data_IF_744117495401
#
_entry.id   IF_744117495401
#
_cell.length_a   1.000
_cell.length_b   1.000
_cell.length_c   1.000
_cell.angle_alpha   90.00
_cell.angle_beta   90.00
_cell.angle_gamma   90.00
#
_symmetry.space_group_name_H-M   'P 1'
#
loop_
_entity.id
_entity.type
_entity.pdbx_description
1 polymer ?
#
# COMPACT_ATOMS: atom_id res chain seq x y z
N UNK A 1 -23.31 8.31 -17.15
CA UNK A 1 -23.66 8.06 -15.68
C UNK A 1 -23.06 7.08 -14.56
N UNK A 2 -21.53 7.48 -14.55
CA UNK A 2 -21.14 6.10 -13.91
C UNK A 2 -21.66 5.53 -12.82
N UNK A 3 -21.66 4.52 -12.25
CA UNK A 3 -22.04 4.17 -10.65
C UNK A 3 -20.73 4.28 -9.85
N UNK A 4 -21.14 5.48 -9.14
CA UNK A 4 -20.24 5.32 -7.98
C UNK A 4 -20.85 4.48 -6.82
N UNK A 5 -19.76 3.54 -6.95
CA UNK A 5 -20.22 2.56 -5.78
C UNK A 5 -19.56 2.71 -4.66
N UNK A 6 -20.16 3.20 -3.84
CA UNK A 6 -19.72 3.80 -2.15
C UNK A 6 -19.09 2.76 -1.69
N UNK A 7 -17.89 2.39 -2.05
CA UNK A 7 -17.16 1.27 -0.97
C UNK A 7 -17.65 1.35 0.99
N UNK A 8 -18.40 0.79 0.82
CA UNK A 8 -18.64 0.73 2.66
C UNK A 8 -17.24 -0.66 3.04
N UNK A 9 -16.53 0.42 4.05
CA UNK A 9 -15.36 -0.29 5.05
C UNK A 9 -16.32 -0.31 6.20
N UNK A 10 -16.14 -1.77 6.87
CA UNK A 10 -16.25 -2.23 7.99
C UNK A 10 -14.77 -1.26 8.87
N UNK A 11 -14.98 -1.04 10.48
CA UNK A 11 -14.70 -0.29 11.16
C UNK A 11 -13.11 -1.29 11.16
N UNK A 12 -13.02 -2.58 11.45
CA UNK A 12 -12.36 -3.39 11.19
C UNK A 12 -11.04 -3.29 9.78
N UNK A 13 -11.94 -3.42 8.18
CA UNK A 13 -11.26 -2.76 7.78
C UNK A 13 -10.46 -1.66 7.55
N UNK A 14 -11.14 -0.56 8.12
CA UNK A 14 -10.31 0.55 8.27
C UNK A 14 -9.09 0.95 9.06
N UNK A 15 -9.32 0.34 10.02
CA UNK A 15 -8.43 -0.13 10.96
C UNK A 15 -6.95 -1.08 10.38
N UNK A 16 -7.16 -1.99 9.44
CA UNK A 16 -6.61 -2.65 8.35
C UNK A 16 -5.77 -2.02 7.85
N UNK A 17 -6.76 -0.90 6.81
CA UNK A 17 -6.02 -0.21 5.98
C UNK A 17 -5.10 0.99 6.33
N UNK A 18 -5.55 1.62 7.32
CA UNK A 18 -4.51 2.72 8.01
C UNK A 18 -3.39 2.45 8.66
N UNK A 19 -3.76 0.99 9.47
CA UNK A 19 -2.41 0.57 10.17
C UNK A 19 -1.19 -0.23 9.53
N UNK A 20 -1.87 -0.78 8.12
CA UNK A 20 -0.90 -1.69 7.09
C UNK A 20 -0.16 -0.61 6.37
N UNK A 21 -0.66 0.43 6.35
CA UNK A 21 -0.17 1.77 5.10
C UNK A 21 0.56 2.61 5.69
N UNK A 22 0.35 2.96 7.23
CA UNK A 22 1.24 3.67 8.66
C UNK A 22 2.82 2.56 8.37
N UNK A 23 2.38 0.95 8.31
CA UNK A 23 3.64 0.35 8.38
C UNK A 23 4.58 0.14 7.64
N UNK A 24 3.73 0.27 6.73
CA UNK A 24 4.66 0.22 5.55
C UNK A 24 5.54 1.67 5.18
N UNK A 25 4.99 2.82 5.23
CA UNK A 25 4.98 3.99 5.17
C UNK A 25 6.31 3.91 5.81
N UNK A 26 5.97 3.58 7.32
CA UNK A 26 6.99 3.60 8.47
C UNK A 26 8.85 3.33 7.86
N UNK A 27 8.79 1.82 7.18
CA UNK A 27 9.42 1.04 6.40
C UNK A 27 10.10 1.24 5.49
N UNK A 28 9.27 2.40 4.68
CA UNK A 28 9.92 2.64 3.62
C UNK A 28 10.51 4.00 3.23
N UNK A 29 10.40 4.55 4.75
CA UNK A 29 10.75 6.35 5.35
C UNK A 29 9.34 6.95 4.41
N UNK A 30 8.56 6.94 3.86
CA UNK A 30 7.34 7.80 2.89
C UNK A 30 7.05 8.29 4.13
N UNK A 31 6.29 9.29 4.22
CA UNK A 31 5.38 10.10 4.72
C UNK A 31 4.07 9.97 4.08
N UNK A 32 3.20 9.59 5.11
CA UNK A 32 1.68 9.21 4.41
C UNK A 32 1.48 10.33 3.67
N UNK A 33 1.10 11.57 3.99
CA UNK A 33 0.94 12.91 3.44
C UNK A 33 1.43 13.10 2.28
N UNK A 34 2.54 12.55 1.61
CA UNK A 34 3.31 12.76 0.21
C UNK A 34 2.23 11.80 -0.81
N UNK A 35 2.83 12.38 -1.99
CA UNK A 35 2.11 11.27 -3.09
C UNK A 35 2.02 9.98 -3.15
N UNK A 36 3.43 9.92 -2.72
CA UNK A 36 3.50 8.18 -2.67
C UNK A 36 2.56 7.58 -1.65
N UNK A 37 2.77 8.28 -0.38
CA UNK A 37 1.59 7.22 1.05
C UNK A 37 -0.05 8.21 0.59
N UNK A 38 -0.57 8.53 -0.23
CA UNK A 38 -1.60 8.98 -0.67
C UNK A 38 -2.10 7.73 -1.96
N UNK A 39 -1.12 7.41 -2.51
CA UNK A 39 -0.73 6.63 -3.41
C UNK A 39 -0.72 5.20 -3.26
N UNK A 40 -0.02 4.70 -1.75
CA UNK A 40 -0.17 3.74 -0.87
C UNK A 40 -1.49 3.52 -0.54
N UNK A 41 -1.83 4.28 0.29
CA UNK A 41 -3.63 4.33 0.51
C UNK A 41 -4.58 4.11 -0.43
N UNK A 42 -4.66 4.54 -1.31
CA UNK A 42 -5.24 4.47 -2.43
C UNK A 42 -5.01 2.46 -2.92
N UNK A 43 -4.25 2.31 -3.26
CA UNK A 43 -4.10 1.18 -3.33
C UNK A 43 -3.98 -0.32 -2.53
N UNK A 44 -4.01 0.60 -1.27
CA UNK A 44 -4.65 -0.55 -0.13
C UNK A 44 -6.45 -0.96 0.34
N UNK A 45 -6.75 0.81 -0.10
CA UNK A 45 -8.12 0.39 -0.36
C UNK A 45 -8.54 -0.64 -1.46
N UNK A 46 -8.26 -0.51 -2.61
CA UNK A 46 -8.70 -1.06 -3.58
C UNK A 46 -8.38 -2.41 -4.02
N UNK A 47 -7.20 -2.95 -2.87
CA UNK A 47 -6.18 -4.64 -2.30
C UNK A 47 -8.08 -4.63 -2.01
N UNK A 48 -8.14 -4.11 -0.28
CA UNK A 48 -9.17 -4.73 0.57
C UNK A 48 -10.87 -4.66 -0.12
N UNK A 49 -11.13 -3.70 -0.88
CA UNK A 49 -12.13 -3.99 -1.59
C UNK A 49 -12.46 -5.24 -2.36
N UNK A 50 -11.16 -5.52 -2.35
CA UNK A 50 -11.74 -6.60 -3.43
C UNK A 50 -10.87 -8.21 -2.48
N UNK A 51 -11.21 -8.07 -1.57
CA UNK A 51 -11.09 -9.08 -0.90
C UNK A 51 -9.94 -9.78 0.15
N UNK A 52 -9.00 -8.76 0.37
CA UNK A 52 -7.52 -8.78 0.31
C UNK A 52 -7.41 -8.23 1.65
N UNK A 53 -7.39 -9.33 3.25
CA UNK A 53 -7.61 -9.05 4.13
C UNK A 53 -6.71 -9.50 5.39
N UNK A 54 -5.22 -9.74 4.69
CA UNK A 54 -4.02 -9.57 5.60
C UNK A 54 -3.30 -8.22 5.51
N UNK A 55 -2.30 -7.79 6.30
CA UNK A 55 -1.68 -6.55 6.45
C UNK A 55 -0.11 -7.17 5.79
N UNK A 56 0.06 -8.60 6.08
CA UNK A 56 1.41 -9.06 4.99
C UNK A 56 1.26 -8.86 3.47
N UNK A 57 -0.55 -9.48 3.26
CA UNK A 57 -0.03 -9.32 2.00
C UNK A 57 -0.34 -8.44 1.21
N UNK A 58 -1.35 -7.45 1.69
CA UNK A 58 -1.58 -5.86 1.26
C UNK A 58 -0.13 -5.46 1.40
N UNK A 59 0.83 -5.12 2.29
CA UNK A 59 2.16 -4.72 2.49
C UNK A 59 3.57 -5.00 1.37
N UNK A 60 2.98 -6.77 1.34
CA UNK A 60 3.71 -7.23 -0.03
C UNK A 60 3.49 -6.17 -1.73
N UNK A 61 1.87 -6.68 -2.02
CA UNK A 61 1.41 -5.93 -2.99
C UNK A 61 2.02 -3.90 -3.31
N UNK A 62 1.44 -3.67 -2.27
CA UNK A 62 2.48 -2.27 -1.91
C UNK A 62 3.59 -1.78 -2.28
N UNK A 63 4.76 -2.94 -1.87
CA UNK A 63 6.00 -3.05 -2.16
C UNK A 63 5.92 -3.25 -3.70
N UNK A 64 5.37 -4.78 -4.09
CA UNK A 64 5.37 -4.69 -5.78
C UNK A 64 4.85 -3.45 -6.43
N UNK A 65 4.12 -2.77 -5.83
CA UNK A 65 3.21 -1.48 -6.63
C UNK A 65 3.90 -0.50 -6.69
N UNK A 66 4.36 -0.01 -5.54
CA UNK A 66 5.01 0.93 -5.17
C UNK A 66 6.43 1.12 -4.97
N UNK A 67 6.98 -0.03 -4.26
CA UNK A 67 8.20 -0.48 -4.10
C UNK A 67 9.35 0.60 -5.01
N UNK A 68 10.17 1.06 -5.24
CA UNK A 68 11.02 1.45 -5.84
C UNK A 68 11.65 0.41 -6.20
N UNK A 69 12.38 0.17 -7.24
CA UNK A 69 12.97 -1.06 -8.15
C UNK A 69 14.76 -0.37 -7.46
N UNK A 70 15.06 -0.70 -6.14
CA UNK A 70 16.17 -1.29 -5.62
C UNK A 70 16.93 -1.80 -6.95
N UNK A 71 17.49 -0.84 -7.71
CA UNK A 71 19.14 -1.40 -8.62
C UNK A 71 19.41 -2.32 -7.99
N UNK A 72 20.11 -3.54 -8.32
CA UNK A 72 20.65 -4.16 -7.16
C UNK A 72 22.13 -3.50 -7.28
N UNK A 73 22.54 -3.29 -6.48
CA UNK A 73 23.90 -3.12 -6.08
C UNK A 73 25.15 -3.20 -7.49
N UNK A 74 24.85 -2.67 -8.47
CA UNK A 74 26.38 -3.25 -9.60
C UNK A 74 27.66 -3.54 -8.70
N UNK A 75 28.13 -4.95 -8.20
CA UNK A 75 29.29 -4.73 -8.25
C UNK A 75 29.91 -5.67 -8.90
N UNK A 76 30.19 -4.90 -10.38
CA UNK A 76 31.61 -5.39 -11.03
C UNK A 76 33.16 -4.79 -9.70
N UNK A 77 33.52 -5.68 -9.77
CA UNK A 77 34.75 -5.63 -9.39
C UNK A 77 35.63 -6.90 -7.93
N UNK A 78 35.88 -8.27 -8.65
CA UNK A 78 37.31 -8.20 -8.89
C UNK A 78 37.72 -8.84 -9.96
#
# INVERSE_FOLDING_TARGET
MFPFEMVSFTDAEFDLITTTVGRWAQRNHVEVESALGEAAMKYAVALVSRGLNSDEAIAARLNELLGSREKPPSTKSA
#
